data_IF_039617026470
#
_entry.id   IF_039617026470
#
_cell.length_a   1.000
_cell.length_b   1.000
_cell.length_c   1.000
_cell.angle_alpha   90.00
_cell.angle_beta   90.00
_cell.angle_gamma   90.00
#
_symmetry.space_group_name_H-M   'P 1'
#
loop_
_entity.id
_entity.type
_entity.pdbx_description
1 polymer ?
#
# COMPACT_ATOMS: atom_id res chain seq x y z
N UNK A 1 -12.69 -3.51 -0.66
CA UNK A 1 -12.47 -3.03 -2.15
C UNK A 1 -10.97 -3.37 -2.50
N UNK A 2 -11.19 -3.93 -4.07
CA UNK A 2 -10.09 -4.25 -4.59
C UNK A 2 -9.26 -2.78 -5.23
N UNK A 3 -7.97 -2.65 -5.21
CA UNK A 3 -7.14 -1.89 -5.99
C UNK A 3 -5.94 -2.22 -6.28
N UNK A 4 -5.37 -1.87 -7.86
CA UNK A 4 -3.98 -1.74 -8.01
C UNK A 4 -3.47 -0.87 -8.55
N UNK A 5 -2.26 -0.88 -7.74
CA UNK A 5 -1.95 0.48 -8.26
C UNK A 5 -0.36 0.16 -8.21
N UNK A 6 0.81 1.12 -8.63
CA UNK A 6 1.78 1.50 -8.98
C UNK A 6 2.71 2.43 -8.15
N UNK A 7 3.13 1.92 -6.88
CA UNK A 7 3.32 3.44 -6.02
C UNK A 7 5.10 3.97 -6.89
N UNK A 8 4.96 5.10 -6.65
CA UNK A 8 6.41 5.68 -7.21
C UNK A 8 6.63 6.58 -5.57
N UNK A 9 6.18 6.54 -4.27
CA UNK A 9 6.83 7.51 -3.48
C UNK A 9 6.75 6.25 -2.02
N UNK A 10 7.32 5.77 -1.69
CA UNK A 10 7.02 4.47 -0.85
C UNK A 10 7.08 4.86 0.88
N UNK A 11 7.38 6.15 1.03
CA UNK A 11 7.25 7.00 2.42
C UNK A 11 6.55 7.52 2.61
N UNK A 12 5.78 8.12 1.50
CA UNK A 12 4.29 9.22 1.18
C UNK A 12 2.91 8.16 1.58
N UNK A 13 3.15 6.61 0.54
CA UNK A 13 1.85 5.69 0.64
C UNK A 13 2.16 4.87 1.97
N UNK A 14 3.14 4.04 2.57
CA UNK A 14 3.18 4.20 4.15
C UNK A 14 2.77 5.43 5.03
N UNK A 15 3.01 6.60 5.34
CA UNK A 15 2.49 7.52 5.93
C UNK A 15 0.66 7.39 5.69
N UNK A 16 0.19 7.17 4.52
CA UNK A 16 -0.90 7.10 4.38
C UNK A 16 -1.54 6.24 4.42
N UNK A 17 -1.35 4.65 4.34
CA UNK A 17 -1.95 3.35 4.95
C UNK A 17 -1.93 3.66 6.83
N UNK A 18 -0.83 4.15 7.21
CA UNK A 18 -1.02 3.81 8.73
C UNK A 18 -1.83 4.97 9.34
N UNK A 19 -2.39 5.82 8.26
CA UNK A 19 -3.39 6.77 8.77
C UNK A 19 -4.98 6.51 8.64
N UNK A 20 -4.68 5.24 8.03
CA UNK A 20 -6.29 4.61 7.93
C UNK A 20 -6.88 3.78 9.00
N UNK A 21 -8.39 3.48 9.03
CA UNK A 21 -8.87 3.23 10.15
C UNK A 21 -8.77 2.02 10.19
N UNK A 22 -9.25 1.42 8.68
CA UNK A 22 -9.30 0.05 9.03
C UNK A 22 -8.66 -0.78 8.40
N UNK A 23 -8.41 -2.89 8.47
CA UNK A 23 -7.23 -3.24 7.69
C UNK A 23 -7.63 -3.01 5.93
N UNK A 24 -5.73 -2.74 5.58
CA UNK A 24 -5.00 -2.44 4.54
C UNK A 24 -4.78 -3.88 4.13
N UNK A 25 -5.04 -4.82 3.09
CA UNK A 25 -4.96 -6.34 3.20
C UNK A 25 -3.79 -6.33 1.75
N UNK A 26 -2.61 -6.19 1.72
CA UNK A 26 -1.53 -6.38 0.06
C UNK A 26 -2.10 -8.39 -0.03
N UNK A 27 -2.27 -8.37 -1.46
CA UNK A 27 -2.43 -9.48 -2.23
C UNK A 27 -1.03 -10.11 -2.43
N UNK A 28 0.01 -11.01 -2.04
CA UNK A 28 0.95 -11.65 -2.25
C UNK A 28 0.91 -12.12 -3.92
N UNK A 29 2.12 -12.83 -3.66
CA UNK A 29 2.45 -13.57 -5.18
C UNK A 29 1.46 -14.90 -5.00
N UNK A 30 1.10 -15.32 -4.12
CA UNK A 30 0.86 -16.81 -3.47
C UNK A 30 -0.79 -16.32 -3.81
N UNK A 31 -1.36 -14.83 -3.93
CA UNK A 31 -2.88 -14.89 -3.26
C UNK A 31 -2.94 -14.70 -1.90
N UNK A 32 -2.36 -14.96 -0.99
CA UNK A 32 -2.88 -14.41 0.56
C UNK A 32 -2.50 -12.82 0.63
N UNK A 33 -3.95 -12.75 1.57
CA UNK A 33 -3.86 -11.36 1.83
C UNK A 33 -3.39 -11.13 2.95
N UNK A 34 -2.11 -10.21 3.05
CA UNK A 34 -1.73 -9.98 4.59
C UNK A 34 -1.75 -8.64 5.00
N UNK A 35 -2.55 -8.22 6.16
CA UNK A 35 -2.03 -6.86 6.72
C UNK A 35 -0.61 -5.93 6.34
N UNK A 36 -1.05 -4.85 5.97
CA UNK A 36 0.11 -4.17 5.86
C UNK A 36 0.68 -2.48 7.00
N UNK A 37 -0.89 -2.23 7.13
CA UNK A 37 -1.20 -1.20 8.39
C UNK A 37 -0.35 -1.47 9.68
N UNK A 38 0.51 -1.06 9.85
CA UNK A 38 1.04 -0.61 11.64
C UNK A 38 2.17 -1.96 11.24
N UNK A 39 2.63 -2.87 10.00
CA UNK A 39 3.35 -4.26 10.07
C UNK A 39 4.77 -3.10 9.80
N UNK A 40 5.84 -3.27 10.75
CA UNK A 40 7.16 -2.21 10.16
C UNK A 40 7.74 -3.46 9.29
N UNK A 41 7.68 -4.54 10.02
CA UNK A 41 8.94 -5.55 8.95
C UNK A 41 8.37 -5.87 7.65
N UNK A 42 6.88 -5.97 7.49
CA UNK A 42 6.25 -5.92 5.99
C UNK A 42 6.33 -4.44 4.82
N UNK A 43 6.44 -3.67 5.79
CA UNK A 43 6.77 -2.39 5.32
C UNK A 43 7.92 -1.85 5.02
N UNK A 44 9.03 -2.47 6.10
CA UNK A 44 10.22 -2.15 5.59
C UNK A 44 10.94 -3.26 4.45
N UNK A 45 10.01 -4.11 4.16
CA UNK A 45 10.19 -5.24 3.13
C UNK A 45 9.63 -4.71 1.67
N UNK A 46 8.70 -4.22 1.86
CA UNK A 46 8.24 -3.06 1.00
C UNK A 46 9.27 -2.45 -0.01
N UNK A 47 9.72 -1.13 1.12
CA UNK A 47 11.01 -0.10 0.83
C UNK A 47 11.86 -0.74 0.24
N UNK A 48 12.47 -2.01 0.59
CA UNK A 48 13.34 -2.41 -0.26
C UNK A 48 13.07 -3.09 -1.39
N UNK A 49 11.74 -3.59 -1.62
CA UNK A 49 11.37 -4.00 -2.95
C UNK A 49 11.33 -2.89 -3.87
N UNK A 50 10.79 -1.87 -3.75
CA UNK A 50 10.82 -0.64 -3.88
C UNK A 50 11.84 -0.28 -4.78
N UNK A 51 12.94 -0.19 -3.85
CA UNK A 51 14.68 0.50 -4.33
C UNK A 51 14.89 -0.95 -5.28
N UNK A 52 14.93 -2.43 -5.00
CA UNK A 52 15.42 -3.31 -5.82
C UNK A 52 14.72 -3.01 -7.49
N UNK A 53 13.60 -2.74 -7.50
CA UNK A 53 12.43 -2.55 -8.77
C UNK A 53 13.23 -0.93 -9.48
N UNK A 54 13.82 -0.04 -9.09
CA UNK A 54 14.19 0.96 -9.82
C UNK A 54 13.28 1.98 -9.30
N UNK A 55 12.56 1.94 -8.33
CA UNK A 55 11.76 2.84 -7.57
C UNK A 55 10.17 3.70 -7.51
N UNK A 56 10.09 1.61 -7.96
CA UNK A 56 8.72 1.88 -8.36
C UNK A 56 8.06 0.00 -7.52
N UNK A 57 6.76 -0.17 -7.05
CA UNK A 57 6.33 -1.08 -6.61
C UNK A 57 5.26 -1.70 -7.03
N UNK A 58 5.02 -2.49 -7.86
CA UNK A 58 3.29 -2.65 -8.06
C UNK A 58 3.22 -3.65 -6.81
N UNK A 59 1.32 -3.10 -6.41
CA UNK A 59 0.54 -3.92 -5.68
C UNK A 59 -0.61 -4.04 -5.68
N UNK A 60 -0.95 -4.95 -5.30
CA UNK A 60 -2.79 -5.09 -4.80
C UNK A 60 -3.01 -4.85 -3.39
N UNK A 61 -4.13 -4.40 -3.58
CA UNK A 61 -5.03 -3.79 -1.72
C UNK A 61 -6.48 -3.95 -1.67
N UNK A 62 -6.50 -4.68 -0.86
CA UNK A 62 -8.07 -4.93 -0.47
C UNK A 62 -8.39 -4.09 0.82
N UNK A 63 -9.29 -3.17 0.72
CA UNK A 63 -10.02 -2.72 1.77
C UNK A 63 -11.05 -2.93 2.39
N UNK A 64 -10.77 -3.45 4.21
CA UNK A 64 -12.31 -3.21 4.86
C UNK A 64 -13.17 -2.11 4.82
N UNK A 65 -12.44 -0.93 4.80
CA UNK A 65 -13.38 0.41 4.94
C UNK A 65 -13.11 1.03 3.54
N UNK A 66 -14.65 1.99 3.29
CA UNK A 66 -14.72 2.49 1.92
C UNK A 66 -13.99 3.76 2.09
N UNK A 67 -13.30 4.44 3.16
CA UNK A 67 -12.98 5.60 3.66
C UNK A 67 -11.39 5.93 3.10
N UNK A 68 -10.83 4.48 3.48
CA UNK A 68 -9.51 4.17 3.47
C UNK A 68 -9.08 3.94 1.73
N UNK A 69 -9.89 3.35 0.83
CA UNK A 69 -9.46 3.16 0.19
C UNK A 69 -9.86 4.84 -0.72
N UNK A 70 -10.73 5.40 -0.32
CA UNK A 70 -10.76 7.35 -1.29
C UNK A 70 -9.83 7.71 -0.59
N UNK A 71 -9.12 6.98 0.80
CA UNK A 71 -7.83 7.91 1.27
C UNK A 71 -6.98 7.55 0.89
N UNK A 72 -6.45 6.64 0.33
CA UNK A 72 -5.66 5.85 -1.00
C UNK A 72 -5.54 6.46 -2.10
N UNK A 73 -7.10 6.32 -2.81
CA UNK A 73 -7.07 6.85 -4.15
C UNK A 73 -6.83 8.34 -3.86
N UNK A 74 -6.54 9.47 -2.68
CA UNK A 74 -6.71 10.90 -3.03
C UNK A 74 -5.18 11.10 -2.71
N UNK A 75 -4.57 10.14 -2.13
CA UNK A 75 -3.18 10.03 -2.19
C UNK A 75 -1.98 10.17 -3.60
N UNK A 76 -2.83 8.75 -4.49
CA UNK A 76 -2.29 8.49 -5.14
C UNK A 76 -2.77 9.85 -6.80
N UNK A 77 -3.59 10.26 -6.58
CA UNK A 77 -3.58 11.52 -7.63
C UNK A 77 -3.07 13.11 -7.37
N UNK A 78 -2.76 13.13 -5.71
CA UNK A 78 -2.27 14.13 -5.37
C UNK A 78 -0.69 14.12 -5.52
N UNK A 79 -0.28 13.35 -5.19
CA UNK A 79 1.06 12.49 -5.21
C UNK A 79 1.90 12.50 -6.20
N UNK A 80 1.12 11.78 -7.17
CA UNK A 80 2.02 11.57 -8.82
C UNK A 80 1.17 13.23 -9.74
#
# INVERSE_FOLDING_TARGET
MMLKLRILNIPGFIKTINSCKGRILKLDSDGNKVNIKGQIQIQKEMENQYKTNGNFLPISLNFEKPEDYLSVVYYYIGDC
#
